data_IF_622436867110
#
_entry.id   IF_622436867110
#
_cell.length_a   1.000
_cell.length_b   1.000
_cell.length_c   1.000
_cell.angle_alpha   90.00
_cell.angle_beta   90.00
_cell.angle_gamma   90.00
#
_symmetry.space_group_name_H-M   'P 1'
#
loop_
_entity.id
_entity.type
_entity.pdbx_description
1 polymer ?
#
# COMPACT_ATOMS: atom_id res chain seq x y z
N UNK A 1 14.64 0.67 31.82
CA UNK A 1 15.72 1.36 30.46
C UNK A 1 16.51 0.45 29.94
N UNK A 2 17.02 0.43 28.73
CA UNK A 2 17.35 -0.79 27.93
C UNK A 2 19.11 -0.87 27.54
N UNK A 3 20.31 -1.72 28.09
CA UNK A 3 20.99 -1.18 27.61
C UNK A 3 21.34 -2.64 26.77
N UNK A 4 21.48 -2.38 25.66
CA UNK A 4 21.95 -2.82 24.34
C UNK A 4 23.71 -3.86 24.75
N UNK A 5 23.96 -4.71 24.35
CA UNK A 5 25.22 -5.30 24.71
C UNK A 5 25.39 -5.82 23.39
N UNK A 6 24.93 -5.79 22.73
CA UNK A 6 24.98 -6.67 20.86
C UNK A 6 26.12 -6.60 20.49
N UNK A 7 27.35 -6.04 20.76
CA UNK A 7 28.89 -6.31 20.56
C UNK A 7 29.46 -5.51 21.11
N UNK A 8 29.55 -5.77 22.17
CA UNK A 8 30.73 -4.48 23.49
C UNK A 8 30.23 -3.07 23.45
N UNK A 9 29.19 -2.83 22.83
CA UNK A 9 28.70 -1.30 23.14
C UNK A 9 27.35 -1.03 23.84
N UNK A 10 27.68 -0.55 24.76
CA UNK A 10 26.92 -0.03 25.80
C UNK A 10 26.08 1.02 25.52
N UNK A 11 24.75 0.70 25.45
CA UNK A 11 24.26 2.23 24.55
C UNK A 11 22.54 1.80 25.19
N UNK A 12 22.43 2.94 26.07
CA UNK A 12 21.37 3.12 27.27
C UNK A 12 20.12 3.67 26.09
N UNK A 13 19.02 2.99 25.92
CA UNK A 13 17.72 3.36 25.04
C UNK A 13 16.77 2.52 25.43
N UNK A 14 15.30 2.98 25.32
CA UNK A 14 14.39 2.53 25.32
C UNK A 14 13.90 0.87 24.22
N UNK A 15 13.18 0.29 25.20
CA UNK A 15 12.86 -0.81 24.62
C UNK A 15 12.12 -0.64 23.22
N UNK A 16 11.28 0.10 23.24
CA UNK A 16 10.54 1.05 21.69
C UNK A 16 11.91 1.21 20.53
N UNK A 17 12.61 1.86 21.17
CA UNK A 17 13.72 2.20 20.04
C UNK A 17 14.83 0.62 20.02
N UNK A 18 14.68 -0.11 20.72
CA UNK A 18 15.70 -1.22 20.70
C UNK A 18 14.73 -1.99 18.80
N UNK A 19 13.17 -2.05 18.73
CA UNK A 19 12.45 -2.56 18.20
C UNK A 19 12.38 -1.87 16.96
N UNK A 20 11.82 -0.72 16.88
CA UNK A 20 11.63 0.51 15.64
C UNK A 20 13.52 0.04 15.06
N UNK A 21 14.24 0.71 15.40
CA UNK A 21 15.70 1.07 14.85
C UNK A 21 16.65 0.04 15.27
N UNK A 22 17.32 -0.48 16.20
CA UNK A 22 18.21 -0.91 16.66
C UNK A 22 18.42 -2.51 16.05
N UNK A 23 17.45 -3.11 16.60
CA UNK A 23 17.76 -4.63 15.92
C UNK A 23 17.67 -4.65 14.54
N UNK A 24 16.99 -3.74 13.45
CA UNK A 24 17.28 -3.38 12.18
C UNK A 24 18.35 -3.00 11.75
N UNK A 25 19.12 -2.32 12.15
CA UNK A 25 20.36 -1.26 12.18
C UNK A 25 21.26 -3.10 12.10
N UNK A 26 21.22 -3.70 13.42
CA UNK A 26 22.31 -4.68 13.99
C UNK A 26 22.16 -5.73 12.80
N UNK A 27 20.98 -6.31 12.34
CA UNK A 27 20.84 -7.10 11.70
C UNK A 27 21.15 -6.76 10.20
N UNK A 28 21.14 -5.20 9.56
CA UNK A 28 21.57 -5.36 8.59
C UNK A 28 23.33 -4.97 8.61
N UNK A 29 24.24 -4.40 9.55
CA UNK A 29 25.22 -4.56 9.54
C UNK A 29 26.13 -5.78 9.69
N UNK A 30 25.49 -6.66 10.40
CA UNK A 30 26.13 -8.09 10.88
C UNK A 30 25.86 -9.55 9.56
N UNK A 31 24.69 -9.28 9.27
CA UNK A 31 24.25 -10.04 8.26
C UNK A 31 24.23 -9.57 6.71
N UNK A 32 24.03 -8.35 6.64
CA UNK A 32 24.19 -7.91 5.29
C UNK A 32 25.55 -6.73 5.06
N UNK A 33 26.29 -6.97 5.48
CA UNK A 33 27.43 -6.00 5.59
C UNK A 33 27.00 -4.23 5.75
N UNK A 34 26.24 -4.07 6.16
CA UNK A 34 26.08 -2.91 6.11
C UNK A 34 25.29 -2.30 4.76
N UNK A 35 24.92 -3.35 3.56
CA UNK A 35 24.22 -3.10 2.75
C UNK A 35 22.39 -3.52 3.09
N UNK A 36 22.05 -2.01 2.54
CA UNK A 36 20.24 -2.29 2.59
C UNK A 36 19.97 -2.88 1.58
N UNK A 37 20.87 -2.70 0.13
CA UNK A 37 20.54 -3.36 -0.90
C UNK A 37 20.01 -5.08 -0.83
N UNK A 38 20.87 -5.55 -0.50
CA UNK A 38 20.81 -6.80 0.17
C UNK A 38 19.98 -7.29 0.68
N UNK A 39 19.70 -6.60 2.12
CA UNK A 39 18.64 -6.71 3.01
C UNK A 39 17.18 -6.42 2.25
N UNK A 40 16.80 -5.25 1.41
CA UNK A 40 15.70 -5.49 0.83
C UNK A 40 15.44 -6.48 -0.48
N UNK A 41 16.15 -6.96 -0.71
CA UNK A 41 16.22 -8.07 -1.86
C UNK A 41 15.78 -9.21 -1.09
N UNK A 42 16.53 -9.61 -0.01
CA UNK A 42 16.28 -10.79 1.16
C UNK A 42 14.86 -10.46 1.53
N UNK A 43 14.26 -9.36 2.26
CA UNK A 43 12.76 -9.13 2.55
C UNK A 43 11.88 -9.17 1.15
N UNK A 44 12.48 -8.75 -0.03
CA UNK A 44 11.79 -8.91 -1.09
C UNK A 44 11.35 -10.30 -1.47
N UNK A 45 12.65 -11.43 -1.22
CA UNK A 45 12.46 -12.96 -1.60
C UNK A 45 11.80 -13.88 -0.11
N UNK A 46 11.54 -13.13 1.12
CA UNK A 46 10.91 -13.66 1.81
C UNK A 46 9.38 -13.68 1.66
N UNK A 47 8.84 -12.13 1.12
CA UNK A 47 7.40 -11.69 0.47
C UNK A 47 7.06 -13.06 -0.60
N UNK A 48 8.22 -13.38 -1.35
CA UNK A 48 7.66 -14.20 -2.53
C UNK A 48 7.42 -15.31 -2.54
N UNK A 49 8.47 -16.16 -0.64
CA UNK A 49 8.07 -17.34 -0.93
C UNK A 49 6.72 -17.72 0.14
N UNK A 50 6.26 -16.35 0.48
CA UNK A 50 5.57 -16.55 1.27
C UNK A 50 3.87 -17.12 0.62
N UNK A 51 2.94 -17.71 1.59
CA UNK A 51 1.98 -18.02 0.83
C UNK A 51 0.84 -17.07 0.35
N UNK A 52 0.63 -16.50 -0.94
CA UNK A 52 -0.07 -15.63 -1.33
C UNK A 52 -1.48 -15.10 -1.28
N UNK A 53 -2.03 -16.23 0.12
CA UNK A 53 -3.45 -15.87 0.73
C UNK A 53 -3.19 -14.66 1.56
N UNK A 54 -3.16 -13.62 1.38
CA UNK A 54 -3.59 -12.62 2.35
C UNK A 54 -5.07 -12.43 1.56
N UNK A 55 -5.97 -12.90 2.27
CA UNK A 55 -7.35 -12.78 1.90
C UNK A 55 -7.80 -11.37 2.73
N UNK A 56 -6.91 -10.93 3.41
CA UNK A 56 -7.71 -9.68 4.02
C UNK A 56 -7.96 -8.15 3.38
N UNK A 57 -9.12 -7.32 4.37
CA UNK A 57 -9.75 -6.85 3.88
C UNK A 57 -9.09 -5.49 4.58
N UNK A 58 -9.88 -4.39 4.45
CA UNK A 58 -9.30 -3.00 5.20
C UNK A 58 -10.09 -3.05 6.26
N UNK A 59 -10.98 -4.19 6.81
CA UNK A 59 -11.74 -4.20 8.53
C UNK A 59 -10.72 -5.25 9.11
N UNK A 60 -9.67 -6.01 8.23
CA UNK A 60 -8.98 -6.75 9.41
C UNK A 60 -8.04 -6.19 10.38
N UNK A 61 -7.75 -4.97 10.08
CA UNK A 61 -6.67 -4.25 11.14
C UNK A 61 -7.11 -4.47 12.42
N UNK A 62 -8.69 -4.85 13.13
CA UNK A 62 -8.45 -5.68 14.43
C UNK A 62 -7.66 -6.70 14.64
N UNK A 63 -7.86 -7.35 13.31
CA UNK A 63 -6.39 -8.78 13.64
C UNK A 63 -4.98 -8.95 13.52
N UNK A 64 -4.98 -7.30 12.66
CA UNK A 64 -3.66 -6.61 13.04
C UNK A 64 -2.66 -6.11 14.20
N UNK A 65 -3.94 -5.58 14.95
CA UNK A 65 -3.74 -5.41 16.62
C UNK A 65 -3.68 -6.71 17.01
N UNK A 66 -4.45 -7.66 17.09
CA UNK A 66 -4.15 -9.01 18.47
C UNK A 66 -3.16 -9.81 17.58
N UNK A 67 -2.83 -9.33 16.42
CA UNK A 67 -1.59 -10.23 16.24
C UNK A 67 0.00 -9.54 16.76
N UNK A 68 -0.06 -8.35 16.81
CA UNK A 68 0.97 -7.25 17.24
C UNK A 68 1.14 -7.32 18.38
N UNK A 69 0.02 -7.05 19.46
CA UNK A 69 -0.28 -7.35 21.04
C UNK A 69 -0.16 -8.72 21.52
N UNK A 70 -0.23 -9.67 20.40
CA UNK A 70 0.01 -11.62 20.76
C UNK A 70 1.63 -11.63 20.99
N UNK A 71 2.13 -10.65 19.72
CA UNK A 71 4.08 -10.96 20.34
C UNK A 71 4.65 -10.24 21.57
N UNK A 72 3.86 -9.03 21.39
CA UNK A 72 4.38 -7.85 22.15
C UNK A 72 4.05 -8.50 23.90
N UNK A 73 3.29 -9.31 24.06
CA UNK A 73 2.88 -10.37 25.22
C UNK A 73 4.15 -11.56 25.04
N UNK A 74 4.38 -12.11 24.12
CA UNK A 74 4.78 -13.58 23.95
C UNK A 74 6.50 -12.97 24.26
N UNK A 75 7.29 -12.13 23.16
CA UNK A 75 8.63 -11.99 23.14
C UNK A 75 9.20 -11.01 23.51
N UNK A 76 8.48 -9.80 23.34
CA UNK A 76 9.10 -8.05 23.49
C UNK A 76 9.35 -8.11 24.95
N UNK A 77 8.95 -8.32 25.97
CA UNK A 77 9.05 -7.84 27.47
C UNK A 77 9.95 -9.45 28.18
N UNK A 78 10.32 -9.82 27.44
CA UNK A 78 11.76 -10.95 27.53
C UNK A 78 12.62 -10.96 27.75
N UNK A 79 14.02 -11.38 28.52
CA UNK A 79 14.91 -11.14 28.53
C UNK A 79 15.63 -12.32 27.21
N UNK A 80 17.16 -12.23 27.90
CA UNK A 80 18.05 -13.65 27.11
C UNK A 80 17.55 -14.71 27.13
N UNK A 81 17.63 -14.82 29.06
CA UNK A 81 16.64 -16.03 30.12
C UNK A 81 15.37 -16.64 29.60
N UNK A 82 14.21 -15.97 29.13
CA UNK A 82 13.13 -16.14 29.00
C UNK A 82 12.24 -15.56 30.40
N UNK A 83 13.23 -14.56 31.04
CA UNK A 83 12.68 -13.86 32.18
C UNK A 83 11.95 -12.62 31.66
N UNK A 84 10.95 -12.21 32.27
CA UNK A 84 9.87 -11.18 32.50
C UNK A 84 10.84 -9.77 32.42
N UNK A 85 11.11 -9.01 31.90
CA UNK A 85 11.58 -7.97 31.86
C UNK A 85 11.23 -7.09 33.15
N UNK A 86 11.59 -6.35 34.28
CA UNK A 86 11.72 -5.35 34.73
C UNK A 86 11.77 -3.70 34.41
N UNK A 87 11.05 -3.68 33.36
CA UNK A 87 10.45 -2.51 33.17
C UNK A 87 10.95 -1.38 34.11
N UNK A 88 10.92 -1.37 35.45
CA UNK A 88 11.04 -0.30 36.52
C UNK A 88 12.54 -0.06 36.58
N UNK A 89 13.51 -1.62 35.96
CA UNK A 89 15.00 -1.34 36.52
C UNK A 89 15.95 -0.99 34.99
N UNK A 90 17.02 -0.71 35.39
CA UNK A 90 17.82 -0.94 33.69
C UNK A 90 18.20 -2.66 33.62
N UNK A 91 18.04 -2.85 32.72
CA UNK A 91 18.11 -4.55 32.10
C UNK A 91 18.94 -4.65 30.57
N UNK A 92 19.37 -5.41 30.49
CA UNK A 92 20.38 -5.63 29.64
C UNK A 92 19.70 -6.59 28.64
N UNK A 93 20.00 -6.41 27.37
CA UNK A 93 19.77 -7.19 26.12
C UNK A 93 20.59 -7.58 25.17
N UNK A 94 21.04 -8.78 25.80
CA UNK A 94 21.92 -9.70 24.60
C UNK A 94 21.60 -10.30 23.52
N UNK A 95 22.48 -11.16 22.90
CA UNK A 95 22.55 -11.52 21.51
C UNK A 95 21.36 -12.83 21.58
N UNK A 96 20.66 -13.16 22.20
CA UNK A 96 20.21 -13.90 22.13
C UNK A 96 18.73 -13.48 22.15
N UNK A 97 18.26 -12.30 23.01
CA UNK A 97 17.35 -11.19 22.63
C UNK A 97 17.37 -11.55 21.13
N UNK A 98 18.34 -10.59 20.16
CA UNK A 98 18.17 -10.34 19.33
C UNK A 98 18.08 -11.20 18.23
N UNK A 99 18.93 -13.01 18.73
CA UNK A 99 18.92 -13.94 17.65
C UNK A 99 17.32 -14.16 17.49
N UNK A 100 16.44 -14.12 18.38
CA UNK A 100 15.17 -14.48 18.99
C UNK A 100 13.88 -13.31 18.19
N UNK A 101 14.80 -12.02 18.47
CA UNK A 101 13.27 -11.47 17.76
C UNK A 101 13.94 -10.68 16.16
N UNK A 102 15.18 -10.77 15.52
CA UNK A 102 15.39 -10.16 14.22
C UNK A 102 14.01 -10.68 12.97
N UNK A 103 14.34 -12.39 13.12
CA UNK A 103 13.73 -13.18 12.55
C UNK A 103 12.11 -12.69 12.33
N UNK A 104 10.89 -12.15 13.37
CA UNK A 104 9.62 -11.90 13.97
C UNK A 104 9.69 -9.92 12.94
N UNK A 105 10.84 -9.43 13.37
CA UNK A 105 11.01 -8.32 12.52
C UNK A 105 10.61 -7.95 11.33
N UNK A 106 11.91 -9.14 10.36
CA UNK A 106 11.20 -9.04 9.15
C UNK A 106 9.91 -9.88 8.71
N UNK A 107 9.66 -10.40 9.50
CA UNK A 107 8.13 -11.41 9.17
C UNK A 107 6.86 -10.41 9.41
N UNK A 108 7.12 -9.44 10.29
CA UNK A 108 6.45 -8.14 10.14
C UNK A 108 6.40 -6.69 9.40
N UNK A 109 7.80 -6.52 8.63
CA UNK A 109 7.95 -5.61 7.76
C UNK A 109 7.29 -6.18 6.56
N UNK A 110 7.71 -7.33 5.99
CA UNK A 110 7.02 -8.00 4.56
C UNK A 110 5.16 -8.23 4.71
N UNK A 111 4.95 -8.63 6.05
CA UNK A 111 3.54 -8.83 6.50
C UNK A 111 3.10 -7.13 6.25
N UNK A 112 3.65 -6.07 6.75
CA UNK A 112 2.94 -4.81 6.43
C UNK A 112 2.95 -4.56 4.94
N UNK A 113 4.15 -4.95 3.90
CA UNK A 113 4.63 -3.93 2.94
C UNK A 113 3.57 -4.94 2.01
N UNK A 114 2.66 -6.32 2.79
CA UNK A 114 1.73 -6.98 1.64
C UNK A 114 0.72 -6.80 1.56
N UNK A 115 0.46 -6.23 2.90
CA UNK A 115 -1.14 -5.40 3.75
C UNK A 115 -1.73 -3.96 2.71
N UNK A 116 -0.43 -3.08 3.21
CA UNK A 116 -0.55 -2.33 2.48
C UNK A 116 -0.52 -2.26 0.92
N UNK A 117 -0.03 -3.04 0.06
CA UNK A 117 -0.18 -3.49 -1.40
C UNK A 117 -1.86 -4.07 -1.53
N UNK A 118 -2.28 -5.02 -0.97
CA UNK A 118 -3.47 -5.03 -1.07
C UNK A 118 -4.55 -4.08 -0.58
N UNK A 119 -4.33 -3.15 0.37
CA UNK A 119 -5.24 -2.32 0.86
C UNK A 119 -4.85 -0.91 -0.53
N UNK A 120 -4.11 -1.09 -1.24
CA UNK A 120 -4.19 0.02 -1.97
C UNK A 120 -4.60 -0.67 -3.36
N UNK A 121 -4.31 -1.89 -3.96
CA UNK A 121 -5.21 -2.37 -4.76
C UNK A 121 -6.97 -2.38 -4.97
N UNK A 122 -7.08 -2.94 -3.39
CA UNK A 122 -8.72 -2.61 -3.18
C UNK A 122 -9.01 -1.44 -3.77
N UNK A 123 -8.68 -0.24 -3.04
CA UNK A 123 -8.90 1.05 -3.06
C UNK A 123 -8.81 1.47 -5.03
N UNK A 124 -7.99 1.65 -5.43
CA UNK A 124 -8.00 0.78 -6.95
C UNK A 124 -9.01 -0.01 -7.59
N UNK A 125 -8.95 -0.57 -7.28
CA UNK A 125 -10.39 -1.57 -7.75
C UNK A 125 -12.00 -0.80 -7.43
N UNK A 126 -11.83 -0.31 -6.15
CA UNK A 126 -12.96 0.57 -5.95
C UNK A 126 -13.48 1.72 -6.17
N UNK A 127 -12.17 2.56 -6.73
CA UNK A 127 -12.43 3.83 -7.59
C UNK A 127 -12.71 3.10 -9.09
N UNK A 128 -12.38 2.39 -9.82
CA UNK A 128 -12.48 1.88 -10.90
C UNK A 128 -14.37 1.24 -11.27
N UNK A 129 -14.64 0.57 -10.06
CA UNK A 129 -15.76 0.25 -9.60
C UNK A 129 -17.02 1.32 -9.63
N UNK A 130 -16.72 2.32 -9.25
CA UNK A 130 -17.64 3.16 -9.26
C UNK A 130 -17.88 3.49 -10.71
N UNK A 131 -18.94 2.64 -11.64
CA UNK A 131 -19.73 3.01 -12.28
C UNK A 131 -20.76 4.20 -11.91
N UNK A 132 -21.43 4.83 -12.82
CA UNK A 132 -22.22 6.09 -12.42
C UNK A 132 -23.34 5.80 -12.02
N UNK A 133 -24.50 6.12 -11.64
CA UNK A 133 -25.20 5.14 -11.60
C UNK A 133 -26.45 5.05 -12.75
N UNK A 134 -27.16 4.03 -13.12
CA UNK A 134 -27.43 3.72 -14.28
C UNK A 134 -28.66 4.48 -14.94
N UNK A 135 -29.15 5.24 -13.86
CA UNK A 135 -30.06 6.78 -14.25
C UNK A 135 -29.29 7.98 -14.63
N UNK A 136 -27.93 7.90 -14.27
CA UNK A 136 -27.19 9.28 -14.90
C UNK A 136 -26.38 8.48 -15.98
N UNK A 137 -26.23 7.17 -15.81
CA UNK A 137 -25.39 6.86 -17.51
C UNK A 137 -26.64 6.72 -18.31
N UNK A 138 -28.02 6.14 -18.17
CA UNK A 138 -29.33 6.74 -19.02
C UNK A 138 -29.56 8.25 -19.32
N UNK A 139 -28.75 9.21 -18.47
CA UNK A 139 -29.36 10.62 -18.61
C UNK A 139 -28.55 10.95 -19.72
N UNK A 140 -27.01 10.70 -19.38
CA UNK A 140 -25.94 11.19 -20.49
C UNK A 140 -26.20 10.41 -22.35
N UNK A 141 -27.00 9.23 -22.47
CA UNK A 141 -27.20 8.68 -23.40
C UNK A 141 -27.82 9.67 -24.22
N UNK A 142 -29.30 9.95 -23.82
CA UNK A 142 -30.60 10.46 -24.02
C UNK A 142 -30.07 11.96 -24.35
N UNK A 143 -29.16 12.78 -23.54
CA UNK A 143 -28.50 13.83 -24.02
C UNK A 143 -27.71 14.30 -25.10
N UNK A 144 -26.72 12.67 -25.25
CA UNK A 144 -25.58 12.72 -26.49
C UNK A 144 -26.46 12.79 -27.42
N UNK A 145 -27.35 11.76 -27.60
CA UNK A 145 -28.53 11.67 -28.86
C UNK A 145 -29.05 12.69 -28.97
N UNK A 146 -29.94 13.46 -28.13
CA UNK A 146 -30.67 14.60 -28.29
C UNK A 146 -29.67 15.53 -29.01
N UNK A 147 -28.36 15.65 -28.63
CA UNK A 147 -27.16 16.59 -29.36
C UNK A 147 -26.89 16.09 -31.05
N UNK A 148 -26.84 15.07 -31.30
CA UNK A 148 -26.84 14.15 -32.05
C UNK A 148 -28.00 14.80 -33.33
N UNK A 149 -28.62 14.92 -32.84
CA UNK A 149 -29.90 14.92 -33.78
C UNK A 149 -30.04 16.11 -33.98
N UNK A 150 -29.81 17.27 -33.13
CA UNK A 150 -29.90 18.80 -33.09
C UNK A 150 -28.44 19.29 -34.29
N UNK A 151 -27.49 18.68 -34.01
CA UNK A 151 -26.55 19.07 -35.08
C UNK A 151 -26.83 18.24 -36.56
N UNK A 152 -26.80 17.27 -36.21
CA UNK A 152 -27.36 16.22 -38.00
C UNK A 152 -28.99 17.53 -38.38
N UNK A 153 -29.43 17.45 -37.74
CA UNK A 153 -30.86 18.57 -38.36
C UNK A 153 -30.30 19.96 -38.60
N UNK A 154 -29.70 20.65 -38.24
CA UNK A 154 -29.04 21.98 -38.26
C UNK A 154 -27.86 21.84 -39.80
N UNK A 155 -26.59 20.41 -39.44
CA UNK A 155 -26.45 20.41 -40.95
C UNK A 155 -26.94 20.16 -42.02
N UNK A 156 -28.57 19.49 -42.20
CA UNK A 156 -29.22 19.27 -43.23
C UNK A 156 -29.85 20.58 -44.01
N UNK A 157 -30.25 21.19 -42.78
CA UNK A 157 -30.90 22.55 -42.95
C UNK A 157 -29.48 23.95 -43.53
N UNK A 158 -28.33 23.63 -43.12
CA UNK A 158 -26.79 24.09 -43.41
C UNK A 158 -26.69 23.81 -45.08
N UNK A 159 -26.78 22.46 -45.20
CA UNK A 159 -26.84 22.18 -46.86
C UNK A 159 -27.35 22.45 -47.78
N UNK A 160 -28.90 22.21 -47.53
CA UNK A 160 -30.38 22.66 -47.92
C UNK A 160 -30.36 24.16 -48.28
N UNK A 161 -29.90 24.88 -47.71
CA UNK A 161 -29.96 26.48 -48.22
C UNK A 161 -28.71 26.58 -48.65
N UNK A 162 -27.33 26.14 -48.66
CA UNK A 162 -26.58 26.30 -49.49
C UNK A 162 -26.85 25.53 -50.57
N UNK A 163 -27.47 24.58 -50.67
CA UNK A 163 -27.83 24.05 -52.43
C UNK A 163 -28.38 25.38 -52.96
N UNK A 164 -29.77 25.90 -52.34
CA UNK A 164 -30.66 26.64 -53.10
C UNK A 164 -30.13 28.13 -52.98
N UNK A 165 -28.70 28.28 -52.26
CA UNK A 165 -27.71 29.11 -52.48
C UNK A 165 -27.02 29.26 -53.89
N UNK A 166 -26.63 27.37 -54.28
CA UNK A 166 -25.97 27.41 -55.35
C UNK A 166 -26.43 27.38 -56.97
N UNK A 167 -28.52 27.83 -56.93
CA UNK A 167 -28.80 27.87 -58.60
C UNK A 167 -28.11 29.09 -58.83
N UNK A 168 -27.62 29.08 -60.40
CA UNK A 168 -27.33 29.88 -61.00
C UNK A 168 -28.13 30.39 -61.74
N UNK A 169 -28.73 31.96 -61.55
CA UNK A 169 -29.15 32.76 -62.50
C UNK A 169 -28.55 32.18 -63.69
N UNK A 170 -29.50 31.38 -64.75
CA UNK A 170 -29.66 31.30 -66.39
C UNK A 170 -30.26 32.81 -66.72
N UNK A 171 -29.43 33.82 -66.58
CA UNK A 171 -29.73 34.78 -67.27
C UNK A 171 -29.77 34.37 -68.96
N UNK A 172 -31.09 34.10 -69.28
CA UNK A 172 -31.44 34.18 -71.11
C UNK A 172 -31.13 35.61 -71.50
N UNK A 173 -30.06 35.63 -71.97
CA UNK A 173 -30.46 36.81 -73.27
C UNK A 173 -30.31 36.61 -74.40
N UNK A 174 -31.96 36.98 -75.26
CA UNK A 174 -31.97 37.04 -76.58
C UNK A 174 -30.80 38.03 -77.53
#
# INVERSE_FOLDING_TARGET
MAISLFFNKINLTKLHTIWDVEIINIHINHHFQSDINLYYQYLKSLMLNQSLLVNETYNDYKKWIDESVDYVCKQVYFDDNNDKLNISLNFTLGEEYFNRNWPLIDQRLTQAGRRLASLLNQLAKNQSSRKLPPDTQALIIVLCIGLSIVIFAALSVYIYKRKNNTKPDILMCD
#
